data_IF_104944359299
#
_entry.id   IF_104944359299
#
_cell.length_a   1.000
_cell.length_b   1.000
_cell.length_c   1.000
_cell.angle_alpha   90.00
_cell.angle_beta   90.00
_cell.angle_gamma   90.00
#
_symmetry.space_group_name_H-M   'P 1'
#
loop_
_entity.id
_entity.type
_entity.pdbx_description
1 polymer ?
#
# COMPACT_ATOMS: atom_id res chain seq x y z
N UNK A 1 -8.46 -6.87 -17.18
CA UNK A 1 -8.36 -5.96 -16.62
C UNK A 1 -8.37 -6.41 -14.78
N UNK A 2 -7.47 -5.87 -13.84
CA UNK A 2 -7.44 -6.79 -12.46
C UNK A 2 -8.90 -6.51 -12.22
N UNK A 3 -9.95 -7.42 -12.22
CA UNK A 3 -11.08 -6.94 -11.45
C UNK A 3 -10.75 -7.22 -9.85
N UNK A 4 -12.08 -6.57 -9.22
CA UNK A 4 -12.22 -6.02 -7.60
C UNK A 4 -11.38 -7.40 -7.02
N UNK A 5 -11.78 -8.54 -7.73
CA UNK A 5 -10.83 -9.56 -7.01
C UNK A 5 -9.34 -9.70 -7.04
N UNK A 6 -9.11 -9.41 -8.41
CA UNK A 6 -7.20 -9.40 -8.18
C UNK A 6 -6.77 -8.45 -7.14
N UNK A 7 -7.26 -7.32 -6.98
CA UNK A 7 -6.79 -6.22 -6.03
C UNK A 7 -7.36 -6.50 -4.84
N UNK A 8 -8.41 -7.40 -4.92
CA UNK A 8 -8.79 -7.78 -3.06
C UNK A 8 -7.46 -8.88 -2.80
N UNK A 9 -7.38 -10.15 -3.20
CA UNK A 9 -6.12 -10.75 -3.14
C UNK A 9 -5.00 -10.15 -3.31
N UNK A 10 -4.75 -9.16 -3.51
CA UNK A 10 -3.46 -8.38 -3.80
C UNK A 10 -3.09 -7.68 -2.18
N UNK A 11 -4.21 -7.23 -1.93
CA UNK A 11 -4.74 -6.57 -0.43
C UNK A 11 -4.27 -7.50 0.78
N UNK A 12 -4.71 -8.57 0.60
CA UNK A 12 -5.02 -9.65 1.39
C UNK A 12 -3.25 -9.99 1.49
N UNK A 13 -2.73 -10.87 0.71
CA UNK A 13 -1.54 -11.04 0.58
C UNK A 13 -0.29 -10.12 0.95
N UNK A 14 -0.67 -8.80 0.96
CA UNK A 14 0.39 -7.63 1.63
C UNK A 14 -0.32 -7.36 2.63
N UNK A 15 -1.25 -7.27 3.04
CA UNK A 15 -1.71 -7.64 4.70
C UNK A 15 -0.97 -8.37 5.13
N UNK A 16 -1.24 -9.50 4.95
CA UNK A 16 -0.77 -10.58 5.63
C UNK A 16 0.83 -11.13 5.29
N UNK A 17 1.65 -10.09 4.46
CA UNK A 17 2.87 -10.03 4.84
C UNK A 17 3.46 -8.68 5.57
N UNK A 18 3.09 -7.74 5.86
CA UNK A 18 3.09 -6.57 5.90
C UNK A 18 2.34 -6.18 7.64
N UNK A 19 1.20 -6.16 7.61
CA UNK A 19 0.92 -6.09 8.76
C UNK A 19 1.51 -6.12 10.41
N UNK A 20 1.55 -5.04 11.11
CA UNK A 20 2.11 -5.34 12.56
C UNK A 20 4.20 -5.28 12.70
N UNK A 21 4.39 -5.02 11.16
CA UNK A 21 5.56 -4.59 10.63
C UNK A 21 6.10 -3.50 10.97
N UNK A 22 7.21 -2.78 11.15
CA UNK A 22 7.58 -1.54 11.24
C UNK A 22 8.46 -1.42 9.63
N UNK A 23 7.84 -0.26 8.98
CA UNK A 23 8.71 0.06 7.59
C UNK A 23 10.22 0.18 7.44
N UNK A 24 11.09 -0.78 7.22
CA UNK A 24 12.32 -0.38 7.20
C UNK A 24 13.45 0.32 5.89
N UNK A 25 12.65 0.30 4.95
CA UNK A 25 12.34 0.81 3.46
C UNK A 25 11.25 1.56 3.40
N UNK A 26 11.15 2.70 2.33
CA UNK A 26 10.45 3.69 1.86
C UNK A 26 10.99 4.48 0.27
N UNK A 27 10.35 4.35 -0.48
CA UNK A 27 10.95 4.65 -1.94
C UNK A 27 9.45 4.83 -2.40
N UNK A 28 9.20 6.45 -3.16
CA UNK A 28 8.31 6.51 -3.95
C UNK A 28 8.68 7.64 -5.35
N UNK A 29 8.56 6.85 -6.68
CA UNK A 29 9.15 7.50 -7.75
C UNK A 29 8.06 8.36 -8.23
N UNK A 30 6.90 8.89 -8.07
CA UNK A 30 6.18 10.10 -8.23
C UNK A 30 6.53 11.15 -8.00
N UNK A 31 6.96 11.40 -8.73
CA UNK A 31 7.64 13.30 -8.36
C UNK A 31 6.80 13.85 -6.99
N UNK A 32 5.54 13.98 -7.05
CA UNK A 32 4.55 14.70 -6.22
C UNK A 32 4.23 14.70 -4.53
N UNK A 33 5.48 12.60 -4.72
CA UNK A 33 5.55 12.34 -3.35
C UNK A 33 6.83 11.75 -3.17
N UNK A 34 7.75 12.07 -4.04
CA UNK A 34 9.48 11.79 -4.08
C UNK A 34 10.17 11.61 -2.51
N UNK A 35 9.89 13.15 -1.66
CA UNK A 35 9.85 12.60 -0.67
C UNK A 35 9.92 12.53 0.51
N UNK A 36 8.77 11.64 0.31
CA UNK A 36 7.91 10.94 1.32
C UNK A 36 8.79 10.08 2.13
N UNK A 37 8.64 9.79 3.73
CA UNK A 37 9.57 9.17 4.47
C UNK A 37 8.56 8.33 5.32
N UNK A 38 8.72 7.04 5.39
CA UNK A 38 7.45 6.76 6.16
C UNK A 38 8.22 5.57 7.09
N UNK A 39 9.55 5.62 7.16
CA UNK A 39 10.52 4.47 7.83
C UNK A 39 9.98 4.57 9.68
N UNK A 40 10.10 3.73 9.84
CA UNK A 40 9.91 3.55 11.60
C UNK A 40 8.22 3.80 11.80
N UNK A 41 7.50 3.98 10.45
CA UNK A 41 6.19 3.98 11.13
C UNK A 41 5.98 2.53 11.12
N UNK A 42 4.78 1.95 11.78
CA UNK A 42 4.23 0.56 11.65
C UNK A 42 3.05 0.48 10.27
N UNK A 43 3.02 -0.43 9.93
CA UNK A 43 2.02 -1.05 9.39
C UNK A 43 0.91 -1.48 9.43
N UNK A 44 -0.58 -0.75 9.67
CA UNK A 44 -1.60 -0.97 10.15
C UNK A 44 -2.06 -2.12 9.35
N UNK A 45 -2.18 -2.31 8.34
CA UNK A 45 -3.19 -3.03 7.18
C UNK A 45 -3.32 -2.35 5.57
N UNK A 46 -3.53 -3.89 4.78
CA UNK A 46 -3.85 -2.93 3.57
C UNK A 46 -5.00 -3.53 3.18
N UNK A 47 -5.56 -2.55 2.16
CA UNK A 47 -7.08 -3.08 1.90
C UNK A 47 -7.55 -2.70 0.30
N UNK A 48 -8.53 -3.82 0.11
CA UNK A 48 -8.69 -2.93 -1.38
C UNK A 48 -9.78 -2.02 -0.94
N UNK A 49 -10.12 -1.07 -2.12
CA UNK A 49 -11.41 -0.42 -2.48
C UNK A 49 -12.00 -0.08 -3.77
N UNK A 50 -12.80 -0.98 -4.43
CA UNK A 50 -12.78 -1.06 -5.90
C UNK A 50 -11.50 -2.00 -6.57
N UNK A 51 -10.96 -0.56 -7.66
CA UNK A 51 -9.51 -0.92 -8.10
C UNK A 51 -8.24 -0.82 -6.81
N UNK A 52 -8.60 0.46 -5.97
CA UNK A 52 -7.58 0.62 -5.51
C UNK A 52 -7.06 -0.56 -4.32
N UNK A 53 -5.32 -0.36 -3.73
CA UNK A 53 -5.16 -0.62 -2.88
C UNK A 53 -4.58 0.59 -1.92
N UNK A 54 -4.93 0.71 -0.37
CA UNK A 54 -4.72 1.55 0.62
C UNK A 54 -3.84 0.87 1.66
N UNK A 55 -2.70 1.50 1.71
CA UNK A 55 -1.92 0.96 2.66
C UNK A 55 -1.60 1.86 3.92
N UNK A 56 -2.14 1.55 5.47
CA UNK A 56 -2.37 2.20 6.69
C UNK A 56 -0.84 1.92 7.08
N UNK A 57 -0.16 3.22 7.00
CA UNK A 57 1.19 3.27 7.59
C UNK A 57 0.94 4.35 8.62
N UNK A 58 1.33 4.09 9.92
CA UNK A 58 1.79 5.20 10.72
C UNK A 58 0.08 6.19 10.81
N UNK A 59 0.20 7.83 10.82
CA UNK A 59 -1.01 8.27 10.59
C UNK A 59 -1.15 8.49 8.99
N UNK A 60 -0.74 7.93 7.80
CA UNK A 60 -0.87 7.88 6.55
C UNK A 60 -1.39 7.05 6.06
N UNK A 61 -2.06 7.21 4.93
CA UNK A 61 -2.01 6.05 3.96
C UNK A 61 -1.74 6.56 2.47
N UNK A 62 -1.17 5.64 2.47
CA UNK A 62 -0.73 5.21 0.72
C UNK A 62 -1.97 4.68 0.07
N UNK A 63 -1.99 5.41 -0.86
CA UNK A 63 -3.42 5.10 -2.07
C UNK A 63 -2.25 4.84 -3.27
N UNK A 64 -2.23 3.76 -3.40
CA UNK A 64 -2.09 2.79 -5.04
C UNK A 64 -3.00 2.47 -6.10
N UNK A 65 -2.71 2.16 -7.25
CA UNK A 65 -3.39 1.12 -8.31
C UNK A 65 -2.30 0.50 -9.16
N UNK A 66 -3.22 -0.70 -9.35
CA UNK A 66 -2.68 -2.07 -9.70
C UNK A 66 -2.70 -1.90 -11.19
N UNK A 67 -2.58 0.14 -11.91
CA UNK A 67 -3.08 0.01 -13.02
C UNK A 67 -2.45 -1.25 -14.34
N UNK A 68 -3.03 -1.57 -14.94
CA UNK A 68 -3.29 -2.31 -16.36
C UNK A 68 -3.60 -1.30 -17.67
N UNK A 69 -2.55 -1.67 -18.30
CA UNK A 69 -3.44 -1.44 -19.92
C UNK A 69 -4.55 -2.05 -20.45
#
# INVERSE_FOLDING_TARGET
MPEGDTVYRAAAKLSAALTGKVVTRFDIRVPGSATADLRGEPVHGVAARGKHLLHRIGGYTLHSHLQME
#
